data_IF_158118540355
#
_entry.id   IF_158118540355
#
_cell.length_a   1.000
_cell.length_b   1.000
_cell.length_c   1.000
_cell.angle_alpha   90.00
_cell.angle_beta   90.00
_cell.angle_gamma   90.00
#
_symmetry.space_group_name_H-M   'P 1'
#
loop_
_entity.id
_entity.type
_entity.pdbx_description
1 polymer ?
#
# COMPACT_ATOMS: atom_id res chain seq x y z
N UNK A 1 52.62 23.06 25.77
CA UNK A 1 51.22 22.32 26.00
C UNK A 1 50.08 23.06 25.94
N UNK A 2 49.65 24.24 25.19
CA UNK A 2 48.60 24.71 25.23
C UNK A 2 47.85 24.19 23.55
N UNK A 3 48.39 23.74 22.74
CA UNK A 3 48.32 23.78 21.54
C UNK A 3 47.45 22.53 21.15
N UNK A 4 47.50 21.73 22.06
CA UNK A 4 46.97 19.84 22.52
C UNK A 4 45.50 20.45 22.87
N UNK A 5 45.76 20.88 23.95
CA UNK A 5 43.67 21.52 24.44
C UNK A 5 42.84 22.37 23.92
N UNK A 6 43.29 23.11 22.57
CA UNK A 6 42.73 23.69 21.70
C UNK A 6 42.42 22.95 20.41
N UNK A 7 42.67 21.30 20.21
CA UNK A 7 42.61 20.44 19.76
C UNK A 7 41.02 19.99 19.63
N UNK A 8 41.29 19.17 20.91
CA UNK A 8 39.89 18.56 21.58
C UNK A 8 38.75 19.42 21.22
N UNK A 9 38.34 19.95 21.74
CA UNK A 9 36.96 20.82 21.43
C UNK A 9 36.83 21.39 20.10
N UNK A 10 37.88 21.54 18.94
CA UNK A 10 38.01 21.32 17.75
C UNK A 10 37.29 19.87 17.31
N UNK A 11 38.09 18.92 17.42
CA UNK A 11 37.44 17.22 17.08
C UNK A 11 36.56 17.14 17.31
N UNK A 12 35.76 17.39 19.10
CA UNK A 12 34.44 17.54 19.26
C UNK A 12 33.46 18.10 19.08
N UNK A 13 33.39 19.22 18.15
CA UNK A 13 32.84 20.10 17.14
C UNK A 13 32.28 19.22 15.72
N UNK A 14 33.28 18.47 15.07
CA UNK A 14 33.05 18.01 14.27
C UNK A 14 32.43 16.72 13.93
N UNK A 15 32.66 16.07 15.39
CA UNK A 15 31.73 15.08 15.43
C UNK A 15 30.30 15.40 15.86
N UNK A 16 29.66 16.09 15.64
CA UNK A 16 28.10 16.67 16.12
C UNK A 16 27.57 17.06 14.43
N UNK A 17 28.21 16.92 13.63
CA UNK A 17 27.71 17.26 12.57
C UNK A 17 27.27 16.03 11.48
N UNK A 18 26.72 15.31 12.19
CA UNK A 18 26.16 13.72 11.62
C UNK A 18 24.97 14.26 11.33
N UNK A 19 24.65 15.10 10.52
CA UNK A 19 23.67 15.39 9.24
C UNK A 19 23.22 13.75 9.17
N UNK A 20 22.08 13.15 9.94
CA UNK A 20 21.42 12.09 9.52
C UNK A 20 21.00 12.38 7.63
N UNK A 21 21.33 12.37 6.85
CA UNK A 21 20.71 12.13 5.31
C UNK A 21 19.50 11.31 5.81
N UNK A 22 18.46 11.54 6.46
CA UNK A 22 16.85 10.83 6.20
C UNK A 22 16.74 11.37 4.34
N UNK A 23 17.19 10.07 3.57
CA UNK A 23 16.51 10.44 2.24
C UNK A 23 14.88 10.69 2.21
N UNK A 24 14.86 11.69 1.53
CA UNK A 24 13.09 12.05 1.21
C UNK A 24 12.47 11.39 0.63
N UNK A 25 12.70 10.02 0.06
CA UNK A 25 12.35 8.83 -0.68
C UNK A 25 11.93 8.22 0.82
N UNK A 26 12.52 8.07 1.35
CA UNK A 26 12.78 7.05 2.73
C UNK A 26 11.69 7.78 3.75
N UNK A 27 11.52 9.17 3.48
CA UNK A 27 10.45 9.74 4.40
C UNK A 27 9.38 9.66 4.31
N UNK A 28 9.61 9.65 2.56
CA UNK A 28 7.97 9.49 1.89
C UNK A 28 7.16 8.42 1.69
N UNK A 29 8.44 7.55 2.10
CA UNK A 29 7.96 6.17 1.54
C UNK A 29 7.35 5.89 3.00
N UNK A 30 7.88 5.94 4.01
CA UNK A 30 7.52 5.68 5.92
C UNK A 30 6.05 6.51 5.85
N UNK A 31 5.92 7.91 5.25
CA UNK A 31 4.55 8.93 5.52
C UNK A 31 3.51 8.25 4.28
N UNK A 32 3.61 7.60 3.46
CA UNK A 32 2.76 6.97 2.89
C UNK A 32 2.60 5.90 3.40
N UNK A 33 2.97 5.07 3.81
CA UNK A 33 2.96 3.66 4.73
C UNK A 33 2.33 3.86 5.67
N UNK A 34 2.27 5.07 6.37
CA UNK A 34 1.67 5.52 7.29
C UNK A 34 0.17 5.71 7.03
N UNK A 35 0.30 6.07 6.25
CA UNK A 35 -1.21 6.92 6.00
C UNK A 35 -2.18 6.12 5.06
N UNK A 36 -1.19 4.92 4.58
CA UNK A 36 -2.44 3.17 4.27
C UNK A 36 -2.61 2.52 5.33
N UNK A 37 -1.46 2.46 6.32
CA UNK A 37 -2.19 1.67 7.29
C UNK A 37 -3.39 2.37 8.24
N UNK A 38 -3.52 3.91 8.33
CA UNK A 38 -4.75 4.81 8.50
C UNK A 38 -5.86 4.83 7.92
N UNK A 39 -5.79 3.85 6.42
CA UNK A 39 -6.88 3.70 5.06
C UNK A 39 -7.22 5.38 4.87
N UNK A 40 -5.56 6.16 4.33
CA UNK A 40 -6.19 7.33 3.59
C UNK A 40 -5.47 7.06 2.39
N UNK A 41 -5.55 5.84 2.26
CA UNK A 41 -4.45 5.72 0.85
C UNK A 41 -5.64 5.04 -0.47
N UNK A 42 -6.14 5.80 -1.34
CA UNK A 42 -7.08 5.14 -2.30
C UNK A 42 -5.96 4.53 -3.40
N UNK A 43 -5.95 3.12 -3.25
CA UNK A 43 -5.92 2.19 -4.53
C UNK A 43 -6.00 1.35 -5.22
N UNK A 44 -5.77 1.10 -6.57
CA UNK A 44 -5.62 -0.18 -7.14
C UNK A 44 -4.95 -1.51 -7.19
N UNK A 45 -5.43 -2.37 -7.09
CA UNK A 45 -4.53 -3.71 -6.66
C UNK A 45 -5.41 -4.37 -8.02
N UNK A 46 -3.83 -4.75 -8.84
CA UNK A 46 -4.48 -5.87 -9.52
C UNK A 46 -3.85 -7.61 -9.55
N UNK A 47 -3.99 -8.35 -9.87
CA UNK A 47 -3.88 -9.64 -9.61
C UNK A 47 -4.07 -10.75 -10.95
N UNK A 48 -2.49 -11.14 -11.03
CA UNK A 48 -2.61 -11.27 -12.64
C UNK A 48 -1.65 -12.85 -12.69
N UNK A 49 -2.46 -13.51 -13.77
CA UNK A 49 -1.64 -14.79 -14.01
C UNK A 49 -0.67 -14.50 -14.71
N UNK A 50 0.60 -14.44 -14.46
CA UNK A 50 1.98 -14.56 -14.83
C UNK A 50 2.35 -15.28 -16.11
N UNK A 51 1.79 -16.12 -16.53
CA UNK A 51 1.70 -17.30 -17.60
C UNK A 51 0.94 -17.06 -18.80
N UNK A 52 -0.05 -16.25 -18.48
CA UNK A 52 -1.48 -15.93 -19.49
C UNK A 52 -1.31 -14.32 -19.80
N UNK A 53 -0.41 -13.62 -18.67
CA UNK A 53 -1.11 -11.78 -18.49
C UNK A 53 -2.32 -11.52 -18.58
N UNK A 54 -3.03 -12.82 -17.97
CA UNK A 54 -4.61 -12.02 -17.80
C UNK A 54 -4.45 -11.89 -16.60
N UNK A 55 -5.11 -10.39 -16.09
CA UNK A 55 -5.98 -10.22 -14.67
C UNK A 55 -6.81 -10.74 -14.39
N UNK A 56 -6.46 -11.58 -12.72
CA UNK A 56 -8.13 -12.69 -12.99
C UNK A 56 -8.51 -11.62 -11.92
N UNK A 57 -8.29 -10.58 -11.10
CA UNK A 57 -8.60 -9.99 -10.36
C UNK A 57 -8.60 -8.17 -9.69
N UNK A 58 -9.24 -7.60 -9.66
CA UNK A 58 -8.86 -6.17 -9.43
C UNK A 58 -9.96 -5.76 -8.05
N UNK A 59 -9.01 -4.81 -7.37
CA UNK A 59 -9.46 -4.10 -6.21
C UNK A 59 -9.35 -2.85 -6.37
N UNK A 60 -10.32 -2.40 -5.99
CA UNK A 60 -10.18 -0.41 -5.95
C UNK A 60 -10.63 -0.17 -4.71
N UNK A 61 -10.02 0.36 -3.76
CA UNK A 61 -10.77 1.00 -2.35
C UNK A 61 -9.60 1.72 -1.23
N UNK A 62 -10.06 2.44 -0.22
CA UNK A 62 -9.22 2.99 0.79
C UNK A 62 -8.73 1.53 2.24
N UNK A 63 -7.49 1.51 1.25
CA UNK A 63 -6.65 -0.08 2.34
C UNK A 63 -5.48 -0.03 2.58
N UNK A 64 -5.60 -0.71 3.69
CA UNK A 64 -3.90 -0.89 4.03
C UNK A 64 -3.40 -2.76 2.87
N UNK A 65 -2.16 -2.77 3.20
CA UNK A 65 -1.89 -3.98 2.36
C UNK A 65 -1.24 -4.42 2.89
N UNK A 66 -0.56 -5.33 3.81
CA UNK A 66 0.24 -6.47 3.52
C UNK A 66 0.39 -7.93 2.83
N UNK A 67 1.76 -7.73 2.65
CA UNK A 67 2.38 -9.62 2.20
C UNK A 67 2.65 -10.39 3.27
N UNK A 68 2.10 -11.93 3.92
CA UNK A 68 2.49 -12.38 4.52
C UNK A 68 3.32 -13.48 3.69
N UNK A 69 4.33 -13.12 4.46
CA UNK A 69 5.81 -14.46 3.53
C UNK A 69 5.75 -15.21 4.42
N UNK A 70 5.04 -15.80 5.23
CA UNK A 70 4.46 -17.03 5.73
C UNK A 70 3.95 -17.94 5.30
N UNK A 71 2.61 -17.09 4.87
CA UNK A 71 1.11 -17.99 4.41
C UNK A 71 1.68 -17.72 3.19
N UNK A 72 2.36 -17.07 2.56
CA UNK A 72 2.94 -16.49 1.08
C UNK A 72 1.38 -16.21 0.18
N UNK A 73 0.80 -14.86 0.87
CA UNK A 73 -0.49 -14.36 0.58
C UNK A 73 -0.66 -12.84 0.48
N UNK A 74 -1.03 -12.11 0.09
CA UNK A 74 -1.97 -10.67 0.00
C UNK A 74 -2.82 -10.38 1.06
N UNK A 75 -2.43 -9.43 1.88
CA UNK A 75 -3.74 -9.14 2.58
C UNK A 75 -4.10 -7.87 1.94
N UNK A 76 -5.95 -7.96 1.95
CA UNK A 76 -6.03 -6.41 1.79
C UNK A 76 -7.10 -6.10 3.04
N UNK A 77 -6.96 -4.69 3.79
CA UNK A 77 -7.41 -4.82 4.48
C UNK A 77 -8.44 -3.57 4.03
N UNK A 78 -9.86 -3.63 4.29
CA UNK A 78 -10.33 -1.98 3.53
C UNK A 78 -11.95 -1.95 4.78
N UNK A 79 -11.86 -0.44 4.61
CA UNK A 79 -12.96 0.00 5.62
C UNK A 79 -14.55 -0.13 5.15
N UNK A 80 -15.63 -0.51 5.26
CA UNK A 80 -16.94 -1.06 4.92
C UNK A 80 -18.33 -0.01 5.34
N UNK A 81 -17.53 0.59 6.47
CA UNK A 81 -18.39 1.53 7.57
C UNK A 81 -17.76 2.16 8.78
N UNK A 82 -18.45 2.95 9.61
CA UNK A 82 -17.53 3.50 10.53
C UNK A 82 -17.22 2.69 11.60
N UNK A 83 -15.84 2.23 11.80
CA UNK A 83 -15.43 1.24 12.87
C UNK A 83 -15.68 -0.30 12.10
N UNK A 84 -16.03 -0.28 11.36
CA UNK A 84 -16.31 -1.74 10.32
C UNK A 84 -15.17 -2.17 9.02
N UNK A 85 -14.48 -2.98 9.35
CA UNK A 85 -13.92 -3.75 8.03
C UNK A 85 -14.01 -4.78 7.75
N UNK A 86 -13.31 -5.26 6.64
CA UNK A 86 -12.61 -6.22 5.87
C UNK A 86 -11.58 -6.38 5.45
N UNK A 87 -11.22 -7.69 5.64
CA UNK A 87 -9.82 -8.01 5.37
C UNK A 87 -10.00 -9.41 4.14
N UNK A 88 -9.70 -9.29 3.33
CA UNK A 88 -9.29 -10.48 1.96
C UNK A 88 -7.95 -11.12 2.00
N UNK A 89 -7.84 -12.03 1.50
CA UNK A 89 -6.55 -12.76 1.71
C UNK A 89 -6.75 -13.48 -0.17
N UNK A 90 -5.50 -13.11 -0.53
CA UNK A 90 -5.06 -13.41 -2.23
C UNK A 90 -3.70 -14.36 -1.77
N UNK A 91 -4.03 -15.71 -1.98
CA UNK A 91 -3.02 -16.50 -2.39
C UNK A 91 -1.92 -16.24 -3.27
N UNK A 92 -0.82 -16.36 -3.01
CA UNK A 92 -0.07 -16.07 -4.51
C UNK A 92 0.90 -17.74 -4.67
N UNK A 93 1.30 -17.61 -6.08
CA UNK A 93 2.16 -18.73 -6.15
C UNK A 93 3.14 -18.12 -7.56
N UNK A 94 3.94 -19.23 -7.70
CA UNK A 94 4.82 -19.33 -9.03
C UNK A 94 3.72 -18.58 -10.33
N UNK A 95 2.49 -18.17 -10.31
CA UNK A 95 2.00 -18.14 -11.77
C UNK A 95 1.20 -16.85 -11.44
N UNK A 96 1.25 -16.25 -10.12
CA UNK A 96 0.52 -15.34 -9.32
C UNK A 96 1.54 -14.08 -9.45
N UNK A 97 1.18 -12.77 -10.05
CA UNK A 97 1.67 -11.67 -9.38
C UNK A 97 0.70 -10.54 -9.45
N UNK A 98 1.15 -9.45 -8.88
CA UNK A 98 0.44 -8.24 -8.49
C UNK A 98 0.61 -7.38 -8.39
N UNK A 99 0.01 -6.23 -8.94
CA UNK A 99 0.50 -4.74 -9.22
C UNK A 99 -0.12 -3.74 -8.42
N UNK A 100 0.07 -2.78 -7.19
CA UNK A 100 -0.23 -1.66 -6.43
C UNK A 100 0.03 -0.57 -7.06
N UNK A 101 -1.08 0.07 -7.14
CA UNK A 101 -0.99 1.67 -8.14
C UNK A 101 -1.84 2.44 -6.72
N UNK A 102 -1.33 3.58 -6.49
CA UNK A 102 -1.77 4.51 -5.66
C UNK A 102 -2.18 5.62 -6.81
N UNK A 103 -3.66 5.69 -6.68
CA UNK A 103 -4.59 6.49 -7.21
C UNK A 103 -5.22 7.72 -6.76
N UNK A 104 -5.88 8.85 -7.20
CA UNK A 104 -6.73 9.72 -6.84
C UNK A 104 -8.07 9.27 -6.28
N UNK A 105 -8.34 9.57 -4.80
CA UNK A 105 -9.19 9.69 -4.27
C UNK A 105 -10.17 10.43 -3.71
N UNK A 106 -9.87 11.60 -4.52
CA UNK A 106 -10.08 12.75 -3.55
C UNK A 106 -11.96 12.81 -3.95
N UNK A 107 -12.58 12.36 -4.41
CA UNK A 107 -13.72 12.26 -5.16
C UNK A 107 -14.48 11.34 -4.69
N UNK A 108 -13.55 10.29 -3.80
CA UNK A 108 -14.18 8.82 -3.59
C UNK A 108 -14.87 9.08 -2.42
N UNK A 109 -15.98 7.88 -1.73
CA UNK A 109 -16.26 8.04 -0.44
C UNK A 109 -15.51 7.09 0.55
N UNK A 110 -15.09 7.12 1.82
CA UNK A 110 -14.11 6.87 2.46
C UNK A 110 -14.28 5.20 2.64
N UNK A 111 -15.43 4.89 2.40
CA UNK A 111 -16.30 3.57 2.23
C UNK A 111 -16.58 3.05 1.35
N UNK A 112 -16.31 3.44 0.17
CA UNK A 112 -16.46 3.09 -1.25
C UNK A 112 -15.43 1.82 -1.37
N UNK A 113 -15.16 0.47 -1.77
CA UNK A 113 -14.65 -0.19 -2.17
C UNK A 113 -15.29 -1.18 -3.36
N UNK A 114 -14.32 -1.77 -4.72
CA UNK A 114 -15.02 -2.41 -5.96
C UNK A 114 -14.22 -3.90 -6.00
N UNK A 115 -14.84 -4.75 -5.71
CA UNK A 115 -13.68 -6.14 -6.64
C UNK A 115 -14.45 -6.42 -7.73
N UNK A 116 -13.45 -6.18 -8.72
CA UNK A 116 -14.13 -7.20 -10.06
C UNK A 116 -13.58 -8.50 -10.51
N UNK A 117 -13.66 -9.38 -10.86
CA UNK A 117 -13.51 -11.20 -11.09
C UNK A 117 -13.40 -10.95 -12.38
N UNK A 118 -12.34 -11.60 -13.01
CA UNK A 118 -11.99 -12.39 -14.12
C UNK A 118 -12.00 -13.14 -14.29
N UNK A 119 -12.99 -14.06 -14.81
CA UNK A 119 -12.67 -15.35 -15.10
C UNK A 119 -12.46 -15.94 -16.72
N UNK A 120 -11.54 -17.00 -16.96
CA UNK A 120 -10.87 -17.25 -18.20
C UNK A 120 -12.78 -17.32 -19.14
N UNK A 121 -13.19 -16.63 -19.90
CA UNK A 121 -14.10 -17.29 -20.94
C UNK A 121 -15.68 -16.61 -20.60
N UNK A 122 -15.43 -16.11 -19.19
CA UNK A 122 -16.71 -14.84 -19.22
C UNK A 122 -16.32 -13.97 -19.73
N UNK A 123 -17.75 -13.07 -20.70
CA UNK A 123 -17.58 -11.99 -21.29
C UNK A 123 -18.11 -11.07 -20.07
N UNK A 124 -18.26 -11.27 -19.32
CA UNK A 124 -18.69 -9.97 -17.87
C UNK A 124 -18.35 -10.40 -16.89
N UNK A 125 -17.37 -9.40 -16.40
CA UNK A 125 -16.65 -9.55 -14.99
C UNK A 125 -17.63 -9.28 -13.70
N UNK A 126 -17.57 -10.11 -12.82
CA UNK A 126 -18.85 -10.24 -11.60
C UNK A 126 -18.04 -8.52 -11.01
N UNK A 127 -18.63 -7.94 -10.39
CA UNK A 127 -18.21 -6.77 -9.76
C UNK A 127 -19.31 -7.26 -8.55
N UNK A 128 -18.52 -6.67 -7.38
CA UNK A 128 -19.41 -6.76 -6.08
C UNK A 128 -18.68 -4.98 -5.50
N UNK A 129 -19.52 -4.09 -5.30
CA UNK A 129 -19.02 -3.20 -4.99
C UNK A 129 -20.15 -2.48 -3.47
N UNK A 130 -19.99 -1.52 -2.90
CA UNK A 130 -20.76 -1.37 -1.73
C UNK A 130 -22.04 -1.25 -2.10
N UNK A 131 -22.41 -0.90 -0.98
CA UNK A 131 -24.61 -0.91 -1.26
C UNK A 131 -25.03 0.16 -1.34
N UNK A 132 -24.15 1.58 -0.92
CA UNK A 132 -24.56 2.97 -1.16
C UNK A 132 -24.48 3.36 -2.29
N UNK A 133 -23.98 2.68 -3.42
CA UNK A 133 -23.70 3.15 -4.94
C UNK A 133 -25.02 3.01 -5.81
N UNK A 134 -26.51 2.64 -4.93
CA UNK A 134 -27.62 2.08 -6.02
C UNK A 134 -27.98 3.48 -5.69
N UNK A 135 -28.31 4.69 -5.02
CA UNK A 135 -29.69 5.50 -4.54
C UNK A 135 -28.39 6.95 -5.08
N UNK A 136 -27.59 7.08 -6.12
CA UNK A 136 -27.07 8.30 -7.49
C UNK A 136 -27.88 8.21 -8.64
#
# INVERSE_FOLDING_TARGET
>A
MNKIKMLIPILLALSLCGCSWIDEADTASYNISKEADNFNVYRSVKVINSQSDVVMLEFEGWCSIYKDNVDNQLEITYRVGEGTYYKDFIGLNDRTTYVITQIDGSNVDKYHYEWLYHSEGDLIPITIEDADNEKR
#
